data_IF_930036655529
#
_entry.id   IF_930036655529
#
_cell.length_a   1.000
_cell.length_b   1.000
_cell.length_c   1.000
_cell.angle_alpha   90.00
_cell.angle_beta   90.00
_cell.angle_gamma   90.00
#
_symmetry.space_group_name_H-M   'P 1'
#
loop_
_entity.id
_entity.type
_entity.pdbx_description
1 polymer ?
#
# COMPACT_ATOMS: atom_id res chain seq x y z
N UNK A 1 -13.61 -28.12 24.64
CA UNK A 1 -13.13 -27.27 25.30
C UNK A 1 -12.00 -26.12 25.22
N UNK A 2 -13.15 -25.04 23.70
CA UNK A 2 -11.61 -23.97 23.39
C UNK A 2 -12.97 -23.03 23.56
N UNK A 3 -13.57 -22.88 24.01
CA UNK A 3 -14.85 -21.72 23.54
C UNK A 3 -14.53 -20.62 24.93
N UNK A 4 -14.27 -20.83 25.91
CA UNK A 4 -13.92 -19.86 27.29
C UNK A 4 -12.94 -18.56 26.54
N UNK A 5 -12.06 -18.65 25.99
CA UNK A 5 -11.10 -18.09 26.31
C UNK A 5 -11.15 -16.77 24.67
N UNK A 6 -12.17 -16.86 24.32
CA UNK A 6 -12.44 -15.79 23.64
C UNK A 6 -13.30 -14.90 23.86
N UNK A 7 -14.05 -15.12 24.71
CA UNK A 7 -14.75 -14.27 25.45
C UNK A 7 -13.87 -13.41 26.69
N UNK A 8 -13.25 -13.82 27.28
CA UNK A 8 -12.15 -12.53 28.10
C UNK A 8 -11.05 -11.41 27.42
N UNK A 9 -11.18 -12.11 25.70
CA UNK A 9 -10.52 -10.99 25.38
C UNK A 9 -10.97 -9.82 25.00
N UNK A 10 -12.70 -10.26 24.77
CA UNK A 10 -13.87 -9.19 24.44
C UNK A 10 -14.27 -8.32 25.93
N UNK A 11 -13.61 -8.20 27.15
CA UNK A 11 -14.08 -7.55 27.60
C UNK A 11 -13.37 -6.46 28.68
N UNK A 12 -11.89 -6.11 27.75
CA UNK A 12 -10.95 -5.18 28.14
C UNK A 12 -11.33 -3.88 27.09
N UNK A 13 -11.74 -4.76 25.74
CA UNK A 13 -11.66 -3.58 24.83
C UNK A 13 -13.55 -2.95 25.31
N UNK A 14 -13.68 -1.97 25.99
CA UNK A 14 -14.73 -1.23 25.91
C UNK A 14 -15.07 -0.73 24.11
N UNK A 15 -16.69 -1.02 23.93
CA UNK A 15 -16.72 -0.67 21.84
C UNK A 15 -16.04 0.56 21.28
N UNK A 16 -14.97 0.40 20.53
CA UNK A 16 -14.31 1.12 20.04
C UNK A 16 -14.37 1.03 18.85
N UNK A 17 -15.73 2.17 18.41
CA UNK A 17 -16.17 2.64 17.26
C UNK A 17 -14.92 1.69 16.32
N UNK A 18 -15.86 1.18 15.04
CA UNK A 18 -15.12 0.41 14.49
C UNK A 18 -14.33 1.57 13.39
N UNK A 19 -13.01 0.90 13.85
CA UNK A 19 -12.00 1.98 13.00
C UNK A 19 -12.16 1.78 11.38
N UNK A 20 -11.85 3.41 11.34
CA UNK A 20 -12.20 4.04 9.74
C UNK A 20 -10.97 3.37 8.45
N UNK A 21 -10.19 2.91 8.79
CA UNK A 21 -8.71 2.39 8.65
C UNK A 21 -8.79 1.09 7.49
N UNK A 22 -10.18 0.30 7.92
CA UNK A 22 -9.92 -0.87 7.36
C UNK A 22 -11.27 -0.74 6.01
N UNK A 23 -11.93 0.55 6.07
CA UNK A 23 -13.24 1.05 5.02
C UNK A 23 -12.50 1.72 4.22
N UNK A 24 -11.36 2.71 4.10
CA UNK A 24 -10.51 3.31 3.49
C UNK A 24 -9.82 2.04 2.50
N UNK A 25 -9.67 1.52 2.74
CA UNK A 25 -9.11 0.29 1.92
C UNK A 25 -9.68 -0.27 0.93
N UNK A 26 -11.17 -1.18 1.74
CA UNK A 26 -11.99 -1.86 0.58
C UNK A 26 -12.52 -0.65 0.05
N UNK A 27 -12.89 0.43 0.13
CA UNK A 27 -13.73 1.61 -0.83
C UNK A 27 -12.64 1.45 -1.99
N UNK A 28 -11.15 1.95 -2.19
CA UNK A 28 -10.43 1.78 -2.87
C UNK A 28 -10.13 0.61 -3.49
N UNK A 29 -10.48 -0.97 -3.59
CA UNK A 29 -10.56 -2.12 -3.86
C UNK A 29 -12.16 -2.16 -4.88
N UNK A 30 -13.29 -1.55 -3.93
CA UNK A 30 -14.83 -1.68 -4.40
C UNK A 30 -14.29 -0.45 -5.96
N UNK A 31 -13.85 0.67 -5.37
CA UNK A 31 -13.67 1.43 -6.88
C UNK A 31 -12.90 0.84 -7.97
N UNK A 32 -11.66 0.41 -7.85
CA UNK A 32 -11.29 -1.22 -8.88
C UNK A 32 -12.47 -1.77 -9.67
N UNK A 33 -12.88 -2.45 -9.02
CA UNK A 33 -13.82 -3.73 -8.91
C UNK A 33 -14.97 -2.39 -9.66
N UNK A 34 -15.78 -1.68 -9.31
CA UNK A 34 -16.63 -1.18 -10.53
C UNK A 34 -16.10 -0.61 -11.31
N UNK A 35 -14.87 0.16 -11.62
CA UNK A 35 -13.88 0.36 -13.25
C UNK A 35 -14.11 -0.87 -13.62
N UNK A 36 -13.42 -1.91 -13.52
CA UNK A 36 -12.71 -3.27 -14.06
C UNK A 36 -14.10 -4.05 -14.90
N UNK A 37 -15.38 -3.91 -13.39
CA UNK A 37 -16.80 -4.72 -13.85
C UNK A 37 -17.30 -3.73 -14.87
N UNK A 38 -17.04 -2.55 -14.85
CA UNK A 38 -18.02 -1.63 -16.21
C UNK A 38 -16.79 -2.02 -17.17
N UNK A 39 -15.80 -2.07 -17.37
CA UNK A 39 -14.33 -2.24 -18.26
C UNK A 39 -14.66 -4.11 -18.96
N UNK A 40 -14.93 -4.90 -18.06
CA UNK A 40 -14.79 -6.05 -18.41
C UNK A 40 -16.07 -6.09 -19.51
N UNK A 41 -17.23 -5.91 -19.11
CA UNK A 41 -18.74 -5.77 -19.52
C UNK A 41 -18.25 -5.50 -21.02
N UNK A 42 -18.03 -3.67 -21.05
CA UNK A 42 -17.66 -3.69 -22.10
C UNK A 42 -16.32 -4.23 -23.49
N UNK A 43 -15.43 -4.29 -22.54
CA UNK A 43 -14.55 -5.45 -23.53
C UNK A 43 -14.71 -6.52 -23.93
N UNK A 44 -15.43 -7.23 -23.02
CA UNK A 44 -15.73 -8.85 -23.38
C UNK A 44 -16.73 -8.81 -24.48
N UNK A 45 -17.94 -8.30 -24.14
CA UNK A 45 -19.45 -8.11 -24.66
C UNK A 45 -18.93 -7.39 -26.48
N UNK A 46 -18.19 -6.48 -26.41
CA UNK A 46 -18.33 -5.58 -27.91
C UNK A 46 -17.17 -5.44 -27.90
N UNK A 47 -15.88 -5.22 -27.55
CA UNK A 47 -14.78 -4.79 -28.05
C UNK A 47 -13.83 -6.15 -28.56
N UNK A 48 -13.71 -7.26 -27.16
CA UNK A 48 -13.34 -8.51 -28.08
C UNK A 48 -13.81 -9.51 -28.94
N UNK A 49 -15.49 -9.18 -29.38
CA UNK A 49 -16.06 -9.61 -30.32
C UNK A 49 -15.79 -8.74 -31.88
N UNK A 50 -15.59 -7.96 -31.57
CA UNK A 50 -15.00 -6.96 -33.04
C UNK A 50 -13.91 -7.12 -33.27
N UNK A 51 -12.70 -7.12 -31.80
CA UNK A 51 -11.37 -7.31 -32.63
C UNK A 51 -11.29 -8.53 -33.27
N UNK A 52 -11.96 -9.77 -32.71
CA UNK A 52 -11.74 -11.54 -33.76
C UNK A 52 -12.40 -11.12 -34.64
N UNK A 53 -13.32 -10.49 -35.02
CA UNK A 53 -14.32 -10.41 -36.83
C UNK A 53 -13.33 -9.69 -37.13
N UNK A 54 -12.29 -8.86 -37.10
CA UNK A 54 -10.73 -8.61 -38.30
C UNK A 54 -10.60 -9.42 -38.71
N UNK A 55 -9.42 -9.14 -40.01
CA UNK A 55 -9.09 -10.18 -40.95
C UNK A 55 -7.79 -9.76 -40.96
N UNK A 56 -7.02 -8.57 -40.41
CA UNK A 56 -5.79 -7.86 -40.81
C UNK A 56 -4.65 -8.90 -40.64
N UNK A 57 -4.49 -10.07 -39.51
CA UNK A 57 -3.56 -11.25 -39.49
C UNK A 57 -3.34 -12.31 -39.98
N UNK A 58 -4.39 -12.41 -40.45
CA UNK A 58 -4.13 -13.42 -41.56
C UNK A 58 -3.97 -13.32 -43.21
N UNK A 59 -3.43 -12.01 -43.07
CA UNK A 59 -3.01 -11.63 -44.88
C UNK A 59 -1.44 -11.89 -44.42
N UNK A 60 -0.50 -11.77 -43.49
CA UNK A 60 0.32 -12.72 -42.76
C UNK A 60 0.79 -13.78 -42.72
N UNK A 61 0.68 -15.04 -43.57
CA UNK A 61 1.00 -16.03 -43.13
C UNK A 61 2.12 -16.81 -43.07
N UNK A 62 3.18 -16.82 -41.74
CA UNK A 62 4.27 -17.44 -41.49
C UNK A 62 4.28 -18.43 -40.11
N UNK A 63 4.61 -19.84 -39.86
CA UNK A 63 3.96 -21.06 -39.02
C UNK A 63 4.81 -20.73 -38.10
N UNK A 64 5.42 -20.42 -37.87
CA UNK A 64 7.00 -19.99 -36.57
C UNK A 64 6.01 -18.70 -34.98
N UNK A 65 4.46 -18.06 -35.55
CA UNK A 65 4.24 -17.40 -34.57
C UNK A 65 2.80 -17.22 -34.33
N UNK A 66 2.55 -19.10 -33.88
CA UNK A 66 1.04 -19.45 -33.82
C UNK A 66 0.67 -18.82 -32.47
N UNK A 67 1.43 -19.17 -31.52
CA UNK A 67 1.10 -18.80 -29.96
C UNK A 67 0.49 -17.63 -29.78
N UNK A 68 1.82 -16.56 -30.62
CA UNK A 68 1.27 -15.15 -30.12
C UNK A 68 0.77 -14.71 -30.82
N UNK A 69 0.04 -14.84 -32.45
CA UNK A 69 -1.01 -14.16 -33.37
C UNK A 69 -2.15 -15.14 -32.22
N UNK A 70 -2.33 -15.72 -31.80
CA UNK A 70 -3.85 -16.69 -31.33
C UNK A 70 -4.35 -15.17 -30.46
N UNK A 71 -3.32 -14.44 -29.47
CA UNK A 71 -4.15 -13.29 -28.53
C UNK A 71 -3.83 -12.21 -28.98
N UNK A 72 -3.23 -12.30 -30.50
CA UNK A 72 -3.16 -10.95 -30.67
C UNK A 72 -4.39 -10.77 -32.01
N UNK A 73 -5.13 -11.74 -32.23
CA UNK A 73 -6.60 -12.00 -32.78
C UNK A 73 -7.64 -11.55 -32.08
N UNK A 74 -7.58 -11.11 -30.60
CA UNK A 74 -8.85 -10.31 -29.50
C UNK A 74 -7.98 -9.44 -29.52
N UNK A 75 -7.13 -8.71 -30.08
CA UNK A 75 -6.46 -7.10 -30.07
C UNK A 75 -6.66 -6.51 -31.22
N UNK A 76 -7.05 -4.82 -30.63
CA UNK A 76 -7.15 -3.96 -31.54
C UNK A 76 -6.31 -4.03 -33.17
N UNK A 77 -5.58 -4.80 -32.83
CA UNK A 77 -4.14 -5.35 -33.92
C UNK A 77 -4.84 -5.67 -35.03
N UNK A 78 -5.80 -6.72 -35.06
CA UNK A 78 -6.78 -6.93 -35.62
C UNK A 78 -7.65 -6.82 -36.25
N UNK A 79 -8.13 -5.16 -36.24
CA UNK A 79 -9.16 -4.62 -37.53
C UNK A 79 -8.27 -3.80 -38.40
N UNK A 80 -8.65 -3.46 -38.98
CA UNK A 80 -8.12 -3.28 -40.31
C UNK A 80 -8.15 -1.38 -40.57
N UNK A 81 -7.11 -1.08 -40.77
CA UNK A 81 -7.01 0.17 -41.19
C UNK A 81 -7.91 0.68 -42.07
N UNK A 82 -8.41 1.87 -41.09
CA UNK A 82 -9.53 3.02 -42.03
C UNK A 82 -10.96 2.14 -41.89
N UNK A 83 -10.81 0.81 -41.19
CA UNK A 83 -12.48 0.61 -40.93
C UNK A 83 -13.61 1.12 -39.69
N UNK A 84 -14.47 0.76 -40.35
CA UNK A 84 -16.02 1.68 -39.56
C UNK A 84 -15.88 0.98 -37.68
N UNK A 85 -15.34 -0.47 -37.97
CA UNK A 85 -14.85 -0.84 -36.60
C UNK A 85 -14.45 -0.30 -35.33
N UNK A 86 -13.31 0.74 -36.23
CA UNK A 86 -12.21 1.64 -34.89
C UNK A 86 -13.76 2.78 -34.44
N UNK A 87 -14.11 3.40 -34.44
CA UNK A 87 -15.37 3.91 -34.41
C UNK A 87 -16.42 3.29 -32.95
N UNK A 88 -16.29 1.81 -32.88
CA UNK A 88 -17.12 1.58 -31.57
C UNK A 88 -15.59 1.43 -30.38
N UNK A 89 -14.46 1.56 -30.70
CA UNK A 89 -13.27 1.50 -30.21
C UNK A 89 -13.21 2.88 -29.82
N UNK A 90 -13.12 4.29 -30.50
CA UNK A 90 -13.31 5.44 -30.57
C UNK A 90 -14.57 5.82 -29.15
N UNK A 91 -15.67 5.31 -29.62
CA UNK A 91 -16.64 5.69 -28.45
C UNK A 91 -16.23 4.71 -27.32
N UNK A 92 -16.04 3.78 -27.36
CA UNK A 92 -15.88 2.72 -25.88
C UNK A 92 -14.51 3.89 -25.23
N UNK A 93 -13.92 4.21 -25.94
CA UNK A 93 -12.66 5.17 -24.81
C UNK A 93 -13.14 6.23 -24.13
N UNK A 94 -14.05 7.04 -25.19
CA UNK A 94 -14.79 8.05 -24.43
C UNK A 94 -15.88 7.88 -23.48
N UNK A 95 -16.91 7.01 -23.56
CA UNK A 95 -17.53 6.34 -22.47
C UNK A 95 -16.82 5.99 -21.26
N UNK A 96 -15.97 5.04 -21.99
CA UNK A 96 -14.87 4.41 -20.32
C UNK A 96 -14.51 5.80 -19.63
N UNK A 97 -13.78 7.07 -20.32
CA UNK A 97 -13.46 7.72 -19.75
C UNK A 97 -14.30 9.09 -18.67
N UNK A 98 -15.30 8.84 -19.54
CA UNK A 98 -16.90 9.59 -18.60
C UNK A 98 -16.74 8.63 -17.67
N UNK A 99 -17.11 7.52 -17.18
CA UNK A 99 -17.60 6.77 -16.44
C UNK A 99 -16.64 6.26 -15.05
N UNK A 100 -15.15 6.60 -15.24
CA UNK A 100 -13.65 6.49 -14.93
C UNK A 100 -14.32 7.93 -13.67
N UNK A 101 -13.73 8.93 -14.38
CA UNK A 101 -14.07 10.81 -14.17
C UNK A 101 -15.18 10.68 -12.99
N UNK A 102 -16.65 10.15 -13.33
CA UNK A 102 -17.65 10.21 -12.90
C UNK A 102 -17.70 9.28 -11.77
N UNK A 103 -17.06 7.96 -11.43
CA UNK A 103 -16.65 7.03 -10.03
C UNK A 103 -15.86 7.76 -9.48
N UNK A 104 -14.47 8.41 -10.13
CA UNK A 104 -13.12 8.83 -9.46
C UNK A 104 -14.29 10.23 -8.08
N UNK A 105 -14.78 11.41 -9.13
CA UNK A 105 -15.53 12.31 -8.70
C UNK A 105 -16.35 11.86 -7.22
N UNK A 106 -17.22 10.33 -7.62
CA UNK A 106 -18.08 10.04 -6.27
C UNK A 106 -17.33 9.61 -5.37
N UNK A 107 -16.40 8.90 -5.97
CA UNK A 107 -15.62 8.38 -4.23
C UNK A 107 -14.44 9.09 -3.55
N UNK A 108 -14.49 10.00 -4.22
CA UNK A 108 -13.19 11.12 -3.68
C UNK A 108 -14.31 12.30 -3.03
N UNK A 109 -15.71 12.50 -3.36
CA UNK A 109 -16.68 12.97 -2.55
C UNK A 109 -17.41 12.20 -1.32
N UNK A 110 -17.50 10.95 -1.68
CA UNK A 110 -17.45 10.35 -0.33
C UNK A 110 -16.65 9.66 0.48
N UNK A 111 -15.06 9.62 0.23
CA UNK A 111 -14.75 9.42 1.21
C UNK A 111 -14.17 10.29 1.54
N UNK A 112 -13.78 11.82 0.97
CA UNK A 112 -14.02 13.15 2.27
C UNK A 112 -15.31 13.07 3.17
N UNK A 113 -16.14 13.02 2.75
CA UNK A 113 -17.02 13.05 3.91
C UNK A 113 -16.60 11.68 5.11
N UNK A 114 -16.87 10.68 4.39
CA UNK A 114 -16.18 9.93 5.68
C UNK A 114 -15.19 10.42 6.99
N UNK A 115 -14.35 10.99 6.00
CA UNK A 115 -12.74 11.20 6.73
C UNK A 115 -13.11 12.62 7.96
N UNK A 116 -14.10 13.36 7.43
CA UNK A 116 -15.02 13.82 8.73
C UNK A 116 -15.82 13.73 9.00
N UNK A 117 -16.78 12.34 8.69
CA UNK A 117 -17.25 12.00 10.02
C UNK A 117 -16.48 11.22 10.85
N UNK A 118 -15.63 10.66 10.68
CA UNK A 118 -14.44 9.95 11.63
C UNK A 118 -13.83 10.95 12.19
N UNK A 119 -13.65 12.11 11.70
CA UNK A 119 -12.85 13.10 12.50
C UNK A 119 -13.84 13.66 13.93
N UNK A 120 -15.07 13.53 13.87
CA UNK A 120 -15.93 14.70 14.75
C UNK A 120 -16.24 13.25 15.84
N UNK A 121 -16.27 11.75 15.25
CA UNK A 121 -16.80 10.60 15.80
C UNK A 121 -15.34 10.25 16.78
N UNK A 122 -14.35 10.36 16.59
CA UNK A 122 -13.01 9.96 17.30
C UNK A 122 -12.81 10.68 18.35
N UNK A 123 -12.76 9.75 19.64
CA UNK A 123 -11.52 10.58 20.85
C UNK A 123 -10.56 11.50 20.52
N UNK A 124 -10.33 12.42 21.53
CA UNK A 124 -9.32 13.57 21.19
C UNK A 124 -7.19 12.29 21.06
N UNK A 125 -6.81 12.61 19.82
CA UNK A 125 -5.70 12.43 19.60
C UNK A 125 -4.44 13.24 20.12
N UNK A 126 -3.51 12.64 20.62
CA UNK A 126 -2.35 13.41 21.20
C UNK A 126 -2.05 14.26 19.82
N UNK A 127 -1.70 13.69 18.61
CA UNK A 127 -1.61 14.52 17.36
C UNK A 127 -2.22 15.53 17.32
N UNK A 128 -3.39 15.67 17.53
CA UNK A 128 -4.32 16.54 16.93
C UNK A 128 -3.77 17.96 17.69
N UNK A 129 -3.49 17.91 18.96
CA UNK A 129 -2.85 18.77 20.07
C UNK A 129 -1.25 19.36 20.00
N UNK A 130 -0.35 18.49 19.69
CA UNK A 130 0.94 18.63 19.46
C UNK A 130 1.69 19.25 18.06
N UNK A 131 2.42 20.34 17.89
CA UNK A 131 3.23 20.72 16.80
C UNK A 131 4.50 19.96 16.79
N UNK A 132 4.94 19.71 15.87
CA UNK A 132 6.59 19.78 15.73
C UNK A 132 8.03 20.92 14.97
N UNK A 133 7.79 21.52 16.30
CA UNK A 133 9.01 23.26 16.17
C UNK A 133 9.86 22.36 15.60
N UNK A 134 10.93 22.81 15.10
CA UNK A 134 12.19 22.64 14.44
C UNK A 134 12.91 24.02 13.71
N UNK A 135 14.07 24.01 13.70
CA UNK A 135 14.70 25.27 13.54
C UNK A 135 15.40 26.41 14.76
N UNK A 136 15.12 25.36 15.72
CA UNK A 136 14.97 26.27 16.74
C UNK A 136 16.34 27.14 17.46
N UNK A 137 15.96 28.47 17.40
CA UNK A 137 17.81 28.94 17.34
C UNK A 137 18.22 28.99 19.13
N UNK A 138 19.26 29.04 19.57
CA UNK A 138 19.55 28.09 20.97
C UNK A 138 20.90 29.61 21.00
N UNK A 139 20.53 30.30 21.67
CA UNK A 139 21.79 31.03 22.01
C UNK A 139 22.43 30.74 23.46
N UNK A 140 23.85 30.94 23.28
CA UNK A 140 24.95 30.69 24.32
C UNK A 140 24.55 31.21 25.47
N UNK A 141 24.14 30.10 26.51
CA UNK A 141 23.76 29.86 27.97
C UNK A 141 22.37 29.85 28.13
N UNK A 142 20.98 29.89 27.10
CA UNK A 142 19.60 29.14 27.87
C UNK A 142 19.79 27.72 26.68
N UNK A 143 19.35 26.96 27.68
CA UNK A 143 18.68 25.51 27.08
C UNK A 143 17.79 25.70 25.40
N UNK A 144 17.63 24.69 25.26
CA UNK A 144 16.33 24.71 24.42
C UNK A 144 14.94 25.08 24.71
N UNK A 145 15.13 23.81 25.93
CA UNK A 145 13.81 23.82 26.77
C UNK A 145 13.24 25.46 27.26
N UNK A 146 14.29 26.39 27.86
CA UNK A 146 14.00 27.17 28.27
C UNK A 146 13.65 28.54 26.91
N UNK A 147 14.26 28.45 26.11
CA UNK A 147 13.90 28.82 24.79
C UNK A 147 12.65 28.51 24.20
N UNK A 148 12.11 27.28 23.88
CA UNK A 148 10.76 27.41 23.87
C UNK A 148 9.86 27.54 24.86
N UNK A 149 9.95 27.31 25.79
CA UNK A 149 9.09 27.81 27.15
C UNK A 149 8.91 29.39 27.45
N UNK A 150 9.79 30.14 27.22
CA UNK A 150 9.59 31.64 27.16
C UNK A 150 8.98 31.73 25.67
N UNK A 151 9.35 31.46 24.62
CA UNK A 151 8.59 32.27 23.28
C UNK A 151 7.08 31.99 23.69
N UNK A 152 6.92 30.51 24.01
CA UNK A 152 5.27 30.00 23.68
C UNK A 152 4.61 30.37 25.17
N UNK A 153 4.66 30.29 25.87
CA UNK A 153 4.33 31.12 27.19
C UNK A 153 4.53 33.03 27.11
N UNK A 154 5.21 33.64 26.53
CA UNK A 154 5.00 34.89 25.68
C UNK A 154 3.92 35.13 25.11
N UNK A 155 4.37 34.72 23.46
CA UNK A 155 3.00 35.09 22.69
C UNK A 155 1.68 34.02 22.61
N UNK A 156 1.73 33.06 23.47
CA UNK A 156 0.31 32.11 23.42
C UNK A 156 0.42 31.57 24.94
N UNK A 157 -0.03 32.61 26.06
CA UNK A 157 -0.32 32.00 27.15
C UNK A 157 -1.27 31.38 28.01
N UNK A 158 -1.95 31.30 26.82
CA UNK A 158 -3.76 30.77 27.01
C UNK A 158 -3.70 29.23 27.07
N UNK A 159 -2.96 29.26 25.67
CA UNK A 159 -2.97 28.08 24.88
C UNK A 159 -1.89 27.05 24.90
N UNK A 160 -0.60 27.65 25.53
CA UNK A 160 0.45 27.04 26.02
C UNK A 160 0.37 25.68 27.26
N UNK A 161 0.44 24.12 26.46
CA UNK A 161 0.00 23.28 27.68
C UNK A 161 1.86 22.99 28.37
N UNK A 162 2.46 22.11 27.59
CA UNK A 162 3.59 21.95 27.77
C UNK A 162 4.95 21.50 26.50
N UNK A 163 5.63 21.51 26.60
CA UNK A 163 6.83 21.14 25.11
C UNK A 163 7.68 19.69 26.28
N UNK A 164 7.88 18.91 24.48
CA UNK A 164 9.37 17.78 25.39
C UNK A 164 10.25 18.48 24.00
N UNK A 165 11.29 17.98 24.69
CA UNK A 165 12.83 18.43 23.60
C UNK A 165 13.23 16.90 23.32
N UNK A 166 13.19 16.63 21.74
CA UNK A 166 13.48 15.42 21.06
C UNK A 166 15.10 15.54 21.11
N UNK A 167 15.85 14.62 22.17
CA UNK A 167 17.11 14.19 22.18
C UNK A 167 17.57 13.58 21.29
N UNK A 168 18.86 13.23 20.68
CA UNK A 168 19.50 12.02 19.82
C UNK A 168 19.51 10.96 20.90
N UNK A 169 18.82 9.82 20.74
CA UNK A 169 18.86 8.43 21.74
C UNK A 169 19.30 7.26 20.67
N UNK A 170 20.39 7.67 19.81
CA UNK A 170 20.53 6.58 18.84
C UNK A 170 21.59 5.46 19.55
N UNK A 171 22.47 5.75 20.22
CA UNK A 171 23.17 4.96 20.99
C UNK A 171 22.06 4.47 21.88
N UNK A 172 21.46 5.09 22.95
CA UNK A 172 20.75 4.25 23.77
C UNK A 172 19.55 3.17 23.07
N UNK A 173 19.30 3.75 22.07
CA UNK A 173 18.48 2.91 21.33
C UNK A 173 19.28 1.96 20.83
N UNK A 174 20.50 1.66 20.44
CA UNK A 174 21.21 0.10 20.11
C UNK A 174 21.42 0.06 21.06
N UNK A 175 22.22 0.23 22.27
CA UNK A 175 22.58 -0.69 23.22
C UNK A 175 21.14 -1.61 23.59
N UNK A 176 20.05 -0.77 24.01
CA UNK A 176 18.64 -0.95 24.22
C UNK A 176 18.51 -2.26 23.94
N UNK A 177 18.67 -2.47 22.05
CA UNK A 177 18.32 -3.39 20.91
C UNK A 177 19.02 -4.55 21.12
N UNK A 178 20.37 -4.35 20.95
CA UNK A 178 21.73 -4.75 22.08
C UNK A 178 21.08 -5.94 22.96
N UNK A 179 21.00 -4.95 23.82
CA UNK A 179 20.62 -5.81 25.56
C UNK A 179 19.21 -6.60 25.15
N UNK A 180 18.00 -6.17 24.54
CA UNK A 180 16.92 -7.23 24.20
C UNK A 180 17.60 -8.24 23.12
N UNK A 181 18.22 -8.41 22.13
CA UNK A 181 18.98 -9.34 21.51
C UNK A 181 19.76 -10.36 22.50
N UNK A 182 20.61 -9.81 23.58
CA UNK A 182 21.06 -10.58 24.02
C UNK A 182 20.09 -11.49 25.77
N UNK A 183 19.24 -10.40 25.62
CA UNK A 183 17.88 -11.04 26.73
C UNK A 183 17.40 -12.27 26.05
N UNK A 184 16.96 -12.20 24.65
CA UNK A 184 16.62 -13.27 23.98
C UNK A 184 17.47 -14.44 23.99
N UNK A 185 18.66 -14.04 23.38
CA UNK A 185 20.02 -15.44 23.51
C UNK A 185 19.62 -15.82 24.49
N UNK A 186 20.04 -15.20 25.89
CA UNK A 186 20.09 -15.67 27.09
C UNK A 186 18.84 -16.68 27.47
N UNK A 187 17.77 -16.18 27.29
CA UNK A 187 16.18 -17.03 27.40
C UNK A 187 16.25 -18.40 26.17
N UNK A 188 17.29 -18.15 25.38
CA UNK A 188 17.45 -19.35 24.51
C UNK A 188 18.23 -20.78 24.81
N UNK A 189 19.32 -19.69 25.17
CA UNK A 189 20.46 -20.24 26.10
C UNK A 189 20.08 -21.21 27.59
N UNK A 190 19.14 -20.47 28.46
CA UNK A 190 18.67 -21.05 29.47
C UNK A 190 17.51 -22.15 29.40
N UNK A 191 16.75 -21.92 28.51
CA UNK A 191 16.20 -22.86 27.49
C UNK A 191 16.23 -24.22 26.59
N UNK A 192 17.99 -23.94 26.56
CA UNK A 192 18.61 -25.07 26.00
C UNK A 192 19.42 -25.83 27.08
N UNK A 193 18.75 -26.66 27.54
CA UNK A 193 19.02 -27.34 29.19
C UNK A 193 19.10 -28.59 28.35
N UNK A 194 20.49 -28.97 27.85
CA UNK A 194 20.97 -30.51 27.35
C UNK A 194 22.16 -30.74 26.60
N UNK A 195 23.26 -30.62 27.32
CA UNK A 195 24.62 -31.07 26.34
C UNK A 195 24.70 -31.53 25.31
N UNK A 196 24.91 -31.17 24.47
CA UNK A 196 25.07 -31.67 23.37
C UNK A 196 26.51 -30.79 22.42
N UNK A 197 27.99 -30.96 22.71
CA UNK A 197 29.13 -30.45 22.12
C UNK A 197 28.78 -30.75 20.86
N UNK A 198 28.79 -29.92 19.78
CA UNK A 198 28.92 -29.87 18.42
C UNK A 198 30.09 -28.61 17.80
N UNK A 199 30.90 -29.00 17.12
CA UNK A 199 31.90 -28.08 16.17
C UNK A 199 31.22 -27.76 14.93
N UNK A 200 31.39 -26.16 15.02
CA UNK A 200 30.99 -25.58 13.82
C UNK A 200 32.25 -25.32 12.87
N UNK A 201 31.74 -25.89 11.76
CA UNK A 201 32.51 -25.71 10.56
C UNK A 201 32.56 -24.21 9.74
N UNK A 202 33.37 -23.36 9.72
CA UNK A 202 32.84 -22.47 9.10
C UNK A 202 33.16 -22.62 6.90
N UNK A 203 31.28 -22.34 6.95
CA UNK A 203 31.02 -22.65 5.24
C UNK A 203 30.10 -22.30 4.77
N UNK A 204 29.77 -21.69 3.73
CA UNK A 204 28.62 -21.08 3.28
C UNK A 204 27.38 -22.39 3.37
N UNK A 205 26.14 -22.40 3.55
CA UNK A 205 25.82 -24.01 4.23
C UNK A 205 25.73 -25.12 3.71
N UNK A 206 27.43 -25.48 4.38
CA UNK A 206 27.31 -27.03 4.39
C UNK A 206 27.30 -27.92 3.05
N UNK A 207 27.18 -27.71 2.00
CA UNK A 207 26.21 -28.38 1.08
C UNK A 207 27.17 -27.63 -0.67
N UNK A 208 27.90 -28.53 -1.09
CA UNK A 208 28.50 -28.74 -2.52
C UNK A 208 29.12 -27.38 -2.91
N UNK A 209 29.98 -27.21 -3.80
CA UNK A 209 30.75 -26.42 -4.91
C UNK A 209 31.66 -27.48 -5.60
N UNK A 210 31.39 -27.28 -6.93
CA UNK A 210 32.37 -27.26 -8.03
C UNK A 210 32.29 -26.65 -9.03
N UNK A 211 33.29 -25.96 -9.27
CA UNK A 211 33.44 -24.73 -10.62
C UNK A 211 32.80 -25.31 -12.18
N UNK A 212 31.98 -24.33 -12.35
CA UNK A 212 31.20 -24.70 -13.69
C UNK A 212 32.16 -22.95 -15.20
N UNK A 213 32.43 -23.33 -15.89
CA UNK A 213 33.27 -22.53 -16.68
C UNK A 213 32.19 -21.34 -17.13
N UNK A 214 32.43 -19.81 -16.42
CA UNK A 214 31.41 -18.55 -16.45
C UNK A 214 31.26 -17.87 -17.43
N UNK A 215 32.12 -18.27 -18.79
CA UNK A 215 32.46 -17.26 -20.01
C UNK A 215 31.62 -17.91 -21.22
N UNK A 216 30.65 -19.35 -21.44
CA UNK A 216 29.71 -19.43 -22.59
C UNK A 216 28.44 -18.97 -22.00
N UNK A 217 28.04 -18.73 -20.89
CA UNK A 217 27.08 -17.97 -20.31
C UNK A 217 26.84 -16.35 -20.59
N UNK A 218 27.21 -15.60 -20.48
CA UNK A 218 26.68 -14.46 -20.29
C UNK A 218 27.30 -14.22 -21.85
N UNK A 219 28.02 -14.61 -22.72
CA UNK A 219 27.90 -14.33 -24.29
C UNK A 219 26.27 -14.75 -24.85
N UNK A 220 26.44 -15.99 -24.81
CA UNK A 220 24.74 -16.53 -25.22
C UNK A 220 23.28 -15.37 -23.98
N UNK A 221 23.40 -15.12 -23.27
CA UNK A 221 22.76 -14.19 -22.51
C UNK A 221 22.79 -12.37 -22.94
N UNK A 222 23.64 -12.00 -23.81
CA UNK A 222 24.07 -11.17 -23.96
C UNK A 222 23.24 -10.58 -25.89
N UNK A 223 23.68 -11.77 -26.63
CA UNK A 223 23.06 -12.22 -27.83
C UNK A 223 21.17 -12.43 -27.73
N UNK A 224 20.61 -13.36 -27.02
CA UNK A 224 19.52 -13.17 -26.55
C UNK A 224 19.14 -12.05 -25.50
N UNK A 225 19.80 -10.87 -25.23
CA UNK A 225 19.19 -9.82 -24.42
C UNK A 225 19.07 -8.76 -25.90
N UNK A 226 20.01 -8.60 -26.83
CA UNK A 226 20.00 -7.86 -27.84
C UNK A 226 18.83 -7.99 -28.98
N UNK A 227 18.69 -9.30 -29.04
CA UNK A 227 17.63 -10.10 -30.05
C UNK A 227 16.33 -10.04 -29.11
N UNK A 228 15.98 -9.74 -28.11
CA UNK A 228 14.91 -9.71 -27.26
C UNK A 228 14.81 -7.97 -27.49
N UNK A 229 15.36 -7.05 -27.02
CA UNK A 229 15.25 -5.84 -27.31
C UNK A 229 14.89 -5.58 -28.55
N UNK A 230 15.83 -6.07 -29.66
CA UNK A 230 15.30 -5.74 -30.97
C UNK A 230 14.12 -6.28 -31.66
N UNK A 231 13.31 -7.40 -30.79
CA UNK A 231 11.92 -7.61 -30.84
C UNK A 231 10.89 -7.69 -30.62
N UNK A 232 11.52 -6.69 -28.98
CA UNK A 232 10.29 -5.59 -28.10
C UNK A 232 9.80 -4.47 -28.82
N UNK A 233 10.73 -4.11 -29.56
CA UNK A 233 10.50 -2.42 -30.77
C UNK A 233 9.61 -2.57 -31.30
N UNK A 234 8.76 -3.74 -31.90
CA UNK A 234 7.72 -3.83 -32.77
C UNK A 234 6.32 -4.05 -31.82
N UNK A 235 5.47 -3.49 -31.64
CA UNK A 235 4.01 -3.96 -31.89
C UNK A 235 4.03 -3.43 -30.44
N UNK A 236 3.23 -2.41 -29.48
CA UNK A 236 2.85 -1.85 -28.16
C UNK A 236 1.49 -3.05 -28.61
N UNK A 237 0.90 -3.12 -29.18
CA UNK A 237 -0.67 -4.55 -29.14
C UNK A 237 0.49 -5.79 -28.82
N UNK A 238 1.48 -6.31 -29.08
CA UNK A 238 1.70 -7.80 -28.78
C UNK A 238 2.45 -7.72 -27.94
N UNK A 239 2.38 -6.72 -26.72
CA UNK A 239 3.31 -7.18 -25.37
C UNK A 239 2.01 -7.41 -24.63
N UNK A 240 0.89 -6.75 -24.85
CA UNK A 240 -0.57 -7.44 -24.13
C UNK A 240 -0.34 -8.85 -23.44
N UNK A 241 -0.03 -9.71 -24.38
CA UNK A 241 0.37 -11.26 -24.01
C UNK A 241 1.22 -11.27 -22.35
N UNK A 242 2.38 -10.68 -22.35
CA UNK A 242 3.36 -10.60 -21.53
C UNK A 242 2.60 -9.68 -20.20
N UNK A 243 1.98 -8.91 -20.29
CA UNK A 243 0.90 -8.13 -19.41
C UNK A 243 0.32 -8.71 -18.67
N UNK A 244 -0.71 -9.75 -19.64
CA UNK A 244 -1.47 -10.98 -19.48
C UNK A 244 -1.02 -11.64 -18.12
N UNK A 245 0.29 -12.14 -18.75
CA UNK A 245 0.70 -13.23 -18.11
C UNK A 245 1.04 -12.84 -16.87
N UNK A 246 1.71 -11.70 -16.45
CA UNK A 246 2.34 -11.35 -15.76
C UNK A 246 1.06 -11.12 -14.08
N UNK A 247 -0.26 -10.44 -15.22
CA UNK A 247 -1.15 -10.34 -13.96
C UNK A 247 -1.75 -11.29 -13.71
N UNK A 248 -1.57 -12.65 -14.08
CA UNK A 248 -1.70 -13.85 -14.16
C UNK A 248 -0.99 -14.69 -12.92
N UNK A 249 0.39 -14.74 -13.51
CA UNK A 249 1.57 -15.38 -12.88
C UNK A 249 2.38 -14.35 -11.53
N UNK A 250 1.90 -13.34 -11.73
CA UNK A 250 2.87 -12.27 -10.19
C UNK A 250 1.72 -11.93 -9.51
N UNK A 251 0.48 -11.48 -10.02
CA UNK A 251 -0.77 -10.95 -9.39
C UNK A 251 -0.83 -11.65 -8.66
N UNK A 252 -2.02 -12.86 -9.25
CA UNK A 252 -2.45 -13.80 -8.55
C UNK A 252 -1.76 -14.45 -7.91
N UNK A 253 -0.90 -15.00 -8.01
CA UNK A 253 -0.07 -16.56 -7.36
C UNK A 253 1.02 -15.31 -6.43
N UNK A 254 0.99 -14.22 -6.15
CA UNK A 254 1.79 -13.53 -5.12
C UNK A 254 0.38 -13.00 -3.91
N UNK A 255 -1.08 -12.74 -4.69
CA UNK A 255 -1.84 -12.47 -3.75
C UNK A 255 -2.20 -13.50 -3.03
N UNK A 256 -2.32 -14.85 -3.44
CA UNK A 256 -3.03 -15.83 -3.28
C UNK A 256 -1.84 -16.64 -2.19
N UNK A 257 -0.03 -16.68 -2.65
CA UNK A 257 0.82 -17.38 -1.96
C UNK A 257 1.28 -16.34 -0.76
N UNK A 258 1.10 -15.01 -0.53
CA UNK A 258 1.58 -14.03 0.81
C UNK A 258 0.53 -13.90 1.33
N UNK A 259 -0.96 -13.13 1.03
CA UNK A 259 -1.97 -12.60 1.94
C UNK A 259 -2.85 -13.91 2.14
N UNK A 260 -3.17 -15.18 1.66
CA UNK A 260 -4.03 -16.25 1.32
C UNK A 260 -3.80 -16.94 3.05
N UNK A 261 -2.38 -17.69 2.23
CA UNK A 261 -2.03 -18.39 2.86
C UNK A 261 -1.16 -18.46 4.09
N UNK A 262 -0.33 -16.75 4.12
CA UNK A 262 0.59 -16.38 4.89
C UNK A 262 1.45 -17.43 5.46
N UNK A 263 1.72 -18.20 3.97
CA UNK A 263 2.94 -19.34 4.46
C UNK A 263 4.48 -18.81 5.12
N UNK A 264 4.63 -17.64 5.25
CA UNK A 264 6.11 -17.62 5.66
C UNK A 264 6.22 -17.18 7.43
N UNK A 265 5.12 -16.61 7.53
CA UNK A 265 4.93 -16.33 9.28
C UNK A 265 4.56 -18.02 9.43
N UNK A 266 3.78 -18.37 9.02
CA UNK A 266 3.25 -19.99 9.45
C UNK A 266 4.53 -20.57 9.72
N UNK A 267 4.92 -20.63 8.34
CA UNK A 267 6.12 -21.57 8.64
C UNK A 267 7.19 -21.26 9.94
N UNK A 268 7.55 -19.71 9.68
CA UNK A 268 8.49 -19.26 10.74
C UNK A 268 8.03 -19.64 12.23
N UNK A 269 6.58 -19.48 12.45
CA UNK A 269 5.92 -20.11 13.72
C UNK A 269 6.02 -21.16 13.93
N UNK A 270 5.77 -22.45 12.58
CA UNK A 270 6.30 -23.78 13.31
C UNK A 270 7.60 -24.32 13.26
N UNK A 271 8.23 -23.46 12.59
CA UNK A 271 10.13 -23.80 12.63
C UNK A 271 10.13 -23.20 14.20
N UNK A 272 9.64 -22.22 14.69
CA UNK A 272 10.11 -21.52 15.96
C UNK A 272 9.60 -22.23 16.87
N UNK A 273 8.76 -23.04 17.12
CA UNK A 273 7.96 -23.31 17.81
C UNK A 273 8.43 -24.71 18.70
N UNK A 274 9.29 -25.37 18.30
CA UNK A 274 10.00 -26.51 18.80
C UNK A 274 11.49 -25.58 19.39
N UNK A 275 11.69 -24.66 19.15
CA UNK A 275 13.14 -23.53 19.53
C UNK A 275 12.24 -22.87 20.56
N UNK A 276 11.56 -22.39 20.76
CA UNK A 276 10.85 -21.21 21.64
C UNK A 276 10.59 -22.12 22.87
N UNK A 277 10.78 -21.84 23.91
CA UNK A 277 10.54 -22.16 25.19
C UNK A 277 9.17 -21.39 25.28
N UNK A 278 7.98 -21.47 26.35
CA UNK A 278 7.18 -21.45 26.79
C UNK A 278 7.02 -20.20 28.01
N UNK A 279 7.37 -19.15 26.57
CA UNK A 279 7.46 -17.81 27.35
C UNK A 279 6.71 -17.23 26.51
N UNK A 280 5.58 -16.30 27.17
CA UNK A 280 4.36 -15.79 26.47
C UNK A 280 5.10 -14.56 25.95
N UNK A 281 5.73 -14.74 24.22
CA UNK A 281 5.99 -13.94 23.42
C UNK A 281 5.09 -13.51 22.90
N UNK A 282 4.60 -11.75 23.13
CA UNK A 282 3.80 -11.11 22.80
C UNK A 282 3.83 -10.84 21.51
N UNK A 283 2.53 -12.10 21.04
CA UNK A 283 2.56 -11.82 19.48
C UNK A 283 2.35 -10.53 18.72
N UNK A 284 3.14 -10.15 18.29
CA UNK A 284 3.64 -8.75 17.48
C UNK A 284 2.51 -8.67 16.58
N UNK A 285 1.18 -8.12 15.94
CA UNK A 285 0.12 -8.40 15.60
C UNK A 285 0.89 -7.47 14.25
N UNK A 286 0.86 -8.23 12.60
CA UNK A 286 0.92 -7.71 11.86
C UNK A 286 0.44 -6.57 11.11
N UNK A 287 1.24 -5.75 10.65
CA UNK A 287 0.37 -4.87 10.11
C UNK A 287 0.32 -4.48 8.88
N UNK A 288 -0.33 -3.36 8.03
CA UNK A 288 -0.36 -3.46 6.50
C UNK A 288 0.26 -2.87 5.69
N UNK A 289 1.42 -4.13 4.77
CA UNK A 289 3.01 -2.98 4.48
C UNK A 289 2.35 -2.21 3.24
N UNK A 290 1.57 -0.64 3.85
CA UNK A 290 1.32 0.04 2.44
C UNK A 290 1.99 0.29 1.56
N UNK A 291 3.80 0.03 1.94
CA UNK A 291 4.37 0.60 0.89
C UNK A 291 4.80 -0.09 -0.09
N UNK A 292 4.32 -1.36 -0.34
CA UNK A 292 4.23 -2.56 -1.33
C UNK A 292 3.33 -2.42 -1.54
N UNK A 293 1.84 -2.69 -1.18
CA UNK A 293 0.71 -3.15 -1.81
C UNK A 293 -0.35 -2.15 -2.73
N UNK A 294 -0.09 -0.58 -2.43
CA UNK A 294 -0.75 -0.09 -3.34
C UNK A 294 0.24 0.50 -4.30
N UNK A 295 1.02 0.29 -4.71
CA UNK A 295 1.86 0.83 -5.51
C UNK A 295 1.67 -0.40 -6.29
N UNK A 296 1.28 -1.73 -5.99
CA UNK A 296 1.17 -2.77 -6.98
C UNK A 296 -0.53 -2.70 -7.42
N UNK A 297 -1.46 -2.61 -6.55
CA UNK A 297 -2.59 -2.16 -6.97
C UNK A 297 -2.64 -0.87 -8.00
N UNK A 298 -2.28 0.32 -7.88
CA UNK A 298 -1.97 1.33 -8.78
C UNK A 298 -1.33 1.06 -10.28
N UNK A 299 -0.32 -0.20 -10.28
CA UNK A 299 0.48 -0.44 -11.58
C UNK A 299 -0.46 -1.64 -12.27
N UNK A 300 -1.38 -2.41 -11.64
CA UNK A 300 -2.93 -3.21 -12.36
C UNK A 300 -3.69 -2.51 -12.14
N UNK A 301 -3.93 -1.15 -11.86
CA UNK A 301 -5.19 0.34 -12.46
C UNK A 301 -4.70 0.68 -13.41
N UNK A 302 -3.06 0.37 -13.63
CA UNK A 302 -2.58 1.72 -14.87
C UNK A 302 -2.84 0.58 -16.14
N UNK A 303 -2.35 -0.42 -15.86
CA UNK A 303 -2.47 -1.66 -17.19
C UNK A 303 -3.86 -1.55 -17.50
N UNK A 304 -4.71 -1.94 -16.66
CA UNK A 304 -6.37 -2.28 -16.83
C UNK A 304 -7.00 -1.22 -17.84
N UNK A 305 -6.56 0.28 -17.32
CA UNK A 305 -6.58 1.38 -18.10
C UNK A 305 -7.04 1.36 -19.22
N UNK A 306 -5.03 1.37 -19.35
CA UNK A 306 -4.08 1.77 -20.75
C UNK A 306 -4.59 0.94 -21.74
N UNK A 307 -5.04 -0.82 -21.35
CA UNK A 307 -5.23 -1.59 -22.22
C UNK A 307 -6.66 -2.30 -22.71
N UNK A 308 -7.53 -1.05 -22.16
CA UNK A 308 -8.60 -1.45 -22.14
C UNK A 308 -9.18 -1.68 -23.53
N UNK A 309 -9.19 -0.65 -24.20
CA UNK A 309 -9.63 -0.21 -25.80
C UNK A 309 -8.09 -1.06 -26.61
N UNK A 310 -6.99 -1.43 -26.24
CA UNK A 310 -6.17 -2.21 -26.93
C UNK A 310 -5.93 -3.75 -27.19
N UNK A 311 -6.30 -4.71 -25.70
CA UNK A 311 -6.86 -5.64 -25.34
C UNK A 311 -7.43 -6.08 -24.59
N UNK A 312 -9.06 -6.05 -24.80
CA UNK A 312 -9.81 -6.24 -23.77
C UNK A 312 -9.16 -7.70 -23.06
N UNK A 313 -9.08 -8.42 -23.57
CA UNK A 313 -8.88 -9.86 -22.74
C UNK A 313 -8.32 -9.55 -21.50
N UNK A 314 -7.19 -8.72 -21.10
CA UNK A 314 -6.98 -8.96 -19.88
C UNK A 314 -7.66 -8.08 -18.96
N UNK A 315 -8.94 -7.50 -19.27
CA UNK A 315 -10.14 -6.84 -18.20
C UNK A 315 -10.69 -8.20 -17.48
N UNK A 316 -11.26 -9.17 -17.88
CA UNK A 316 -11.22 -10.33 -16.68
C UNK A 316 -9.99 -10.88 -15.88
N UNK A 317 -9.05 -11.04 -16.39
CA UNK A 317 -7.93 -11.19 -15.61
C UNK A 317 -7.51 -9.94 -14.31
N UNK A 318 -7.62 -9.09 -14.44
CA UNK A 318 -7.68 -8.15 -13.53
C UNK A 318 -9.17 -7.81 -12.43
N UNK A 319 -10.12 -8.32 -13.09
CA UNK A 319 -11.25 -8.63 -12.53
C UNK A 319 -11.37 -9.57 -11.34
N UNK A 320 -11.31 -11.09 -11.74
CA UNK A 320 -10.75 -11.63 -10.95
C UNK A 320 -9.71 -11.42 -9.93
N UNK A 321 -8.46 -10.70 -10.39
CA UNK A 321 -7.35 -10.38 -9.23
C UNK A 321 -7.89 -9.25 -8.16
N UNK A 322 -9.02 -8.54 -8.86
CA UNK A 322 -9.78 -7.53 -8.11
C UNK A 322 -10.57 -8.21 -6.82
N UNK A 323 -11.82 -9.00 -7.71
CA UNK A 323 -12.43 -10.06 -7.13
C UNK A 323 -11.35 -10.38 -5.68
N UNK A 324 -10.64 -11.63 -5.51
CA UNK A 324 -9.81 -12.07 -4.93
C UNK A 324 -9.50 -10.92 -3.90
N UNK A 325 -8.68 -10.03 -4.66
CA UNK A 325 -8.45 -8.70 -3.25
C UNK A 325 -9.02 -8.85 -2.41
N UNK A 326 -10.46 -8.00 -2.83
CA UNK A 326 -11.38 -7.56 -2.20
C UNK A 326 -11.77 -8.21 -0.98
N UNK A 327 -11.50 -10.06 -1.28
CA UNK A 327 -12.93 -11.00 -0.27
C UNK A 327 -11.58 -11.09 0.47
N UNK A 328 -10.13 -11.28 0.25
CA UNK A 328 -8.50 -11.36 1.03
C UNK A 328 -8.64 -10.48 1.76
N UNK A 329 -8.10 -8.93 1.20
CA UNK A 329 -7.81 -8.11 2.07
C UNK A 329 -9.02 -7.69 3.17
N UNK A 330 -10.24 -7.70 2.33
CA UNK A 330 -11.28 -7.59 3.68
C UNK A 330 -11.75 -8.57 4.90
N UNK A 331 -11.39 -10.02 4.95
CA UNK A 331 -11.15 -10.75 5.88
C UNK A 331 -9.68 -10.58 6.33
N UNK A 332 -8.91 -10.14 6.01
CA UNK A 332 -7.42 -10.05 6.66
C UNK A 332 -7.45 -8.49 7.83
N UNK A 333 -7.82 -7.82 7.01
CA UNK A 333 -8.44 -6.45 8.00
C UNK A 333 -9.41 -6.52 9.46
N UNK A 334 -10.01 -7.95 8.79
CA UNK A 334 -11.41 -7.97 10.12
C UNK A 334 -10.38 -8.62 11.29
N UNK A 335 -9.61 -10.12 10.59
CA UNK A 335 -9.49 -11.19 11.40
C UNK A 335 -8.35 -11.04 11.95
N UNK A 336 -6.61 -10.48 11.01
CA UNK A 336 -5.64 -10.22 11.26
C UNK A 336 -4.62 -8.95 11.61
N UNK A 337 -5.29 -8.19 10.78
CA UNK A 337 -4.28 -6.70 10.74
C UNK A 337 -4.75 -6.03 11.91
N UNK A 338 -3.52 -5.60 12.67
CA UNK A 338 -3.76 -4.23 13.52
C UNK A 338 -2.95 -3.60 13.04
N UNK A 339 -3.68 -2.02 12.60
CA UNK A 339 -3.50 -0.73 12.03
C UNK A 339 -2.15 -0.05 13.21
N UNK A 340 -1.35 0.06 12.29
CA UNK A 340 0.06 0.31 13.35
C UNK A 340 -0.10 1.98 13.06
N UNK A 341 -0.42 2.86 12.06
CA UNK A 341 -1.13 4.13 12.19
C UNK A 341 -2.13 4.06 11.60
N UNK A 342 -3.00 5.39 12.00
CA UNK A 342 -4.21 5.58 11.66
C UNK A 342 -3.88 6.90 10.14
N UNK A 343 -4.27 5.97 9.02
CA UNK A 343 -3.49 7.04 8.00
C UNK A 343 -5.01 8.52 7.15
N UNK A 344 -5.71 8.21 7.83
CA UNK A 344 -7.22 9.16 7.95
C UNK A 344 -7.79 9.12 6.45
N UNK A 345 -7.18 7.50 5.27
CA UNK A 345 -7.46 7.67 3.87
C UNK A 345 -6.92 9.07 3.10
N UNK A 346 -5.64 9.27 3.58
CA UNK A 346 -4.31 10.30 3.11
C UNK A 346 -3.91 9.94 1.84
N UNK A 347 -3.78 8.47 1.43
CA UNK A 347 -3.87 7.99 0.11
C UNK A 347 -4.07 7.96 -0.82
N UNK A 348 -5.76 8.54 -0.30
CA UNK A 348 -6.31 8.37 -1.56
C UNK A 348 -6.60 9.76 -2.82
N UNK A 349 -5.79 11.11 -2.66
CA UNK A 349 -5.51 11.59 -3.83
C UNK A 349 -3.94 10.99 -4.43
N UNK A 350 -3.01 10.06 -3.85
CA UNK A 350 -2.43 9.13 -4.58
C UNK A 350 -3.13 8.66 -5.77
N UNK A 351 -4.03 7.60 -5.42
CA UNK A 351 -4.97 6.65 -5.90
C UNK A 351 -5.36 8.02 -7.25
N UNK A 352 -6.18 8.67 -6.97
CA UNK A 352 -6.44 9.66 -7.45
C UNK A 352 -5.49 10.51 -8.76
N UNK A 353 -4.77 10.92 -8.47
CA UNK A 353 -3.97 11.25 -9.36
C UNK A 353 -2.78 10.02 -10.09
N UNK A 354 -2.96 8.85 -9.72
CA UNK A 354 -2.53 7.62 -10.40
C UNK A 354 -3.53 7.69 -11.57
N UNK A 355 -4.78 7.28 -11.57
CA UNK A 355 -5.82 6.72 -12.09
C UNK A 355 -5.70 7.74 -13.11
N UNK A 356 -5.56 9.51 -12.91
CA UNK A 356 -5.63 10.41 -13.82
C UNK A 356 -4.75 10.02 -14.82
N UNK A 357 -3.40 9.84 -14.42
CA UNK A 357 -2.34 9.36 -14.80
C UNK A 357 -2.49 8.37 -16.10
N UNK A 358 -3.44 7.87 -15.11
CA UNK A 358 -3.55 6.18 -16.40
C UNK A 358 -4.60 6.62 -17.35
N UNK A 359 -5.48 7.51 -17.38
CA UNK A 359 -6.55 7.80 -18.20
C UNK A 359 -5.78 8.41 -19.21
N UNK A 360 -4.87 9.95 -18.88
CA UNK A 360 -4.19 10.48 -19.75
C UNK A 360 -3.39 9.75 -20.60
N UNK A 361 -2.16 8.80 -20.19
CA UNK A 361 -1.56 7.96 -21.13
C UNK A 361 -2.67 6.89 -21.80
N UNK A 362 -3.59 6.53 -21.59
CA UNK A 362 -4.41 5.81 -22.60
C UNK A 362 -4.81 6.24 -23.61
N UNK A 363 -5.29 7.86 -23.41
CA UNK A 363 -5.77 9.10 -24.54
C UNK A 363 -4.51 9.34 -25.20
N UNK A 364 -3.48 9.49 -24.68
CA UNK A 364 -2.51 9.40 -25.93
C UNK A 364 -2.30 8.14 -26.94
N UNK A 365 -1.99 6.69 -26.35
CA UNK A 365 -1.96 5.98 -26.84
C UNK A 365 -2.91 5.94 -27.77
N UNK A 366 -4.23 6.22 -27.24
CA UNK A 366 -5.22 6.38 -28.37
C UNK A 366 -5.27 7.40 -29.25
N UNK A 367 -4.80 8.25 -28.93
CA UNK A 367 -4.60 8.84 -30.53
C UNK A 367 -3.36 8.20 -31.59
N UNK A 368 -1.91 7.98 -30.99
CA UNK A 368 -1.13 7.15 -31.56
C UNK A 368 -1.79 6.56 -32.58
N UNK A 369 -2.78 4.87 -31.69
CA UNK A 369 -3.28 4.10 -32.60
C UNK A 369 -4.12 4.34 -33.57
N UNK A 370 -5.02 5.46 -33.14
CA UNK A 370 -6.44 5.76 -34.46
C UNK A 370 -5.41 6.27 -35.70
N UNK A 371 -4.28 7.19 -35.34
CA UNK A 371 -3.54 7.33 -36.54
C UNK A 371 -2.59 6.44 -36.56
N UNK A 372 -2.16 5.75 -36.25
CA UNK A 372 -1.59 4.03 -36.98
C UNK A 372 -2.81 3.78 -38.02
N UNK A 373 -3.61 3.41 -37.81
CA UNK A 373 -4.85 2.90 -38.29
C UNK A 373 -5.48 3.71 -39.39
N UNK A 374 -5.26 4.58 -39.90
CA UNK A 374 -5.15 5.93 -40.86
C UNK A 374 -6.86 6.03 -40.58
N UNK A 375 -7.27 6.15 -39.64
CA UNK A 375 -8.13 7.01 -38.96
C UNK A 375 -8.03 8.38 -38.57
N UNK A 376 -7.42 9.50 -39.06
CA UNK A 376 -6.84 10.58 -38.92
C UNK A 376 -7.97 11.84 -37.88
N UNK A 377 -9.39 11.25 -38.71
CA UNK A 377 -10.78 12.01 -37.88
C UNK A 377 -11.31 11.99 -36.63
N UNK A 378 -10.86 10.24 -36.15
CA UNK A 378 -10.77 10.12 -34.82
C UNK A 378 -9.51 10.49 -33.84
N UNK A 379 -8.50 10.27 -34.16
CA UNK A 379 -7.00 10.41 -33.78
C UNK A 379 -7.35 12.22 -33.34
N UNK A 380 -7.56 13.16 -34.49
CA UNK A 380 -7.93 14.40 -34.40
C UNK A 380 -9.40 14.82 -32.83
N UNK A 381 -9.98 14.34 -33.09
CA UNK A 381 -11.22 14.12 -32.28
C UNK A 381 -10.58 13.55 -30.73
N UNK A 382 -9.69 13.01 -30.48
CA UNK A 382 -9.09 12.46 -29.37
C UNK A 382 -8.37 13.30 -28.94
N UNK A 383 -7.71 14.17 -29.43
CA UNK A 383 -7.22 15.24 -28.65
C UNK A 383 -7.54 15.82 -27.75
N UNK A 384 -8.67 16.89 -27.88
CA UNK A 384 -9.04 17.66 -26.69
C UNK A 384 -9.69 16.67 -25.37
N UNK A 385 -9.71 14.86 -24.99
CA UNK A 385 -9.87 14.16 -24.11
C UNK A 385 -9.05 14.31 -23.36
N UNK A 386 -7.69 14.35 -22.95
CA UNK A 386 -6.74 14.89 -22.14
C UNK A 386 -7.01 15.72 -21.50
N UNK A 387 -7.07 16.89 -22.25
CA UNK A 387 -6.97 18.44 -21.68
C UNK A 387 -8.45 18.29 -20.88
N UNK A 388 -9.14 18.07 -21.33
CA UNK A 388 -10.63 17.79 -20.34
C UNK A 388 -10.51 16.48 -19.35
N UNK A 389 -9.67 15.84 -19.50
CA UNK A 389 -9.41 14.65 -17.96
C UNK A 389 -8.16 15.61 -17.16
N UNK A 390 -7.17 16.55 -17.46
CA UNK A 390 -6.49 17.47 -16.90
C UNK A 390 -7.26 18.44 -16.11
N UNK A 391 -8.27 19.29 -16.92
CA UNK A 391 -9.35 19.98 -16.31
C UNK A 391 -10.20 19.78 -15.12
N UNK A 392 -10.74 18.73 -15.50
CA UNK A 392 -11.48 18.32 -14.34
C UNK A 392 -10.53 17.20 -13.20
N UNK A 393 -9.40 17.01 -13.20
CA UNK A 393 -8.18 16.98 -12.35
C UNK A 393 -8.32 17.74 -11.69
N UNK A 394 -7.89 19.17 -12.39
CA UNK A 394 -7.55 20.62 -11.72
C UNK A 394 -8.94 21.27 -10.66
N UNK A 395 -10.08 20.69 -11.10
CA UNK A 395 -11.31 21.32 -10.38
C UNK A 395 -11.35 19.87 -9.27
N UNK A 396 -11.14 19.16 -9.83
CA UNK A 396 -11.28 17.98 -8.21
C UNK A 396 -9.92 18.24 -6.99
N UNK A 397 -8.96 18.84 -7.85
CA UNK A 397 -7.74 18.69 -6.44
C UNK A 397 -8.15 20.58 -6.20
N UNK A 398 -9.00 21.21 -6.71
CA UNK A 398 -8.91 22.87 -5.58
C UNK A 398 -10.25 22.14 -5.03
N UNK A 399 -11.01 21.27 -5.76
CA UNK A 399 -12.03 21.14 -4.50
C UNK A 399 -12.06 20.50 -3.44
N UNK A 400 -11.10 19.37 -3.26
CA UNK A 400 -11.33 17.99 -2.19
C UNK A 400 -9.86 18.44 -1.50
N UNK A 401 -8.30 18.07 -2.31
CA UNK A 401 -7.31 18.07 -1.76
C UNK A 401 -7.01 18.88 -0.21
N UNK A 402 -7.72 20.12 -0.38
CA UNK A 402 -7.56 20.65 0.98
C UNK A 402 -7.97 20.35 2.13
N UNK A 403 -9.18 19.55 1.65
CA UNK A 403 -9.29 18.54 2.66
C UNK A 403 -9.04 17.41 3.37
N UNK A 404 -7.93 17.14 2.56
CA UNK A 404 -6.95 15.82 2.73
C UNK A 404 -5.72 16.15 3.48
N UNK A 405 -5.27 17.44 3.31
CA UNK A 405 -4.40 18.07 3.74
C UNK A 405 -4.15 18.26 4.87
N UNK A 406 -5.41 19.04 5.48
CA UNK A 406 -5.66 20.41 6.63
C UNK A 406 -7.43 19.92 7.04
N UNK A 407 -7.63 20.31 8.66
CA UNK A 407 -9.05 20.18 8.88
C UNK A 407 -9.08 22.06 8.90
N UNK A 408 -10.63 22.35 8.25
CA UNK A 408 -10.76 23.44 8.37
C UNK A 408 -10.69 23.97 10.30
N UNK A 409 -10.04 25.57 10.22
CA UNK A 409 -10.59 25.55 11.49
C UNK A 409 -12.05 25.64 12.71
N UNK A 410 -13.37 25.74 11.76
CA UNK A 410 -14.08 26.08 12.23
C UNK A 410 -14.53 24.60 13.12
N UNK A 411 -14.03 23.42 12.04
CA UNK A 411 -14.09 22.19 12.55
C UNK A 411 -13.76 22.02 13.62
N UNK A 412 -12.59 22.31 13.80
CA UNK A 412 -11.63 22.19 14.95
C UNK A 412 -12.66 22.89 16.19
N UNK A 413 -12.36 23.82 15.94
CA UNK A 413 -13.15 24.68 17.09
C UNK A 413 -14.67 24.08 17.42
N UNK A 414 -15.36 23.81 16.76
CA UNK A 414 -16.58 22.93 16.99
C UNK A 414 -16.33 21.91 17.94
N UNK A 415 -15.51 20.76 17.14
CA UNK A 415 -14.91 19.84 18.06
C UNK A 415 -14.46 19.84 19.46
N UNK A 416 -13.57 21.30 19.32
CA UNK A 416 -12.77 21.60 20.69
C UNK A 416 -13.78 21.48 22.01
N UNK A 417 -14.85 22.39 21.40
CA UNK A 417 -15.99 22.97 22.62
C UNK A 417 -17.11 22.04 22.56
N UNK A 418 -17.72 20.88 21.79
CA UNK A 418 -17.50 19.37 22.21
C UNK A 418 -16.82 18.80 23.28
N UNK A 419 -15.51 18.63 22.67
CA UNK A 419 -14.31 17.95 23.66
C UNK A 419 -14.22 18.99 25.21
N UNK A 420 -14.45 20.01 25.31
CA UNK A 420 -14.57 20.79 26.65
C UNK A 420 -15.62 20.17 27.38
N UNK A 421 -16.66 19.91 26.86
CA UNK A 421 -18.00 18.93 27.89
C UNK A 421 -17.88 17.94 28.06
N UNK A 422 -16.45 17.21 28.05
CA UNK A 422 -16.41 16.33 28.42
C UNK A 422 -15.56 15.96 29.44
N UNK A 423 -16.28 15.36 30.39
CA UNK A 423 -15.37 15.27 32.16
C UNK A 423 -14.09 14.41 32.01
N UNK A 424 -13.48 13.33 30.97
CA UNK A 424 -12.39 13.01 30.83
C UNK A 424 -11.15 13.74 30.16
N UNK A 425 -11.82 15.13 29.40
CA UNK A 425 -10.50 15.40 29.34
C UNK A 425 -9.29 15.88 29.99
N UNK A 426 -9.49 16.32 30.89
CA UNK A 426 -8.63 16.99 32.31
C UNK A 426 -7.50 15.82 31.93
N UNK A 427 -7.79 14.64 32.23
CA UNK A 427 -6.98 12.92 32.28
C UNK A 427 -6.59 13.05 30.92
N UNK A 428 -6.83 13.27 29.72
CA UNK A 428 -6.26 13.46 28.35
C UNK A 428 -5.22 14.33 28.58
N UNK A 429 -5.43 15.84 29.06
CA UNK A 429 -4.17 16.72 29.18
C UNK A 429 -3.15 16.13 29.74
N UNK A 430 -3.52 15.59 31.36
CA UNK A 430 -1.81 14.98 31.63
C UNK A 430 -1.36 13.87 31.29
N UNK A 431 -2.14 12.96 30.19
CA UNK A 431 -1.72 11.96 29.31
C UNK A 431 -1.04 12.78 27.97
N UNK A 432 -1.64 13.56 27.74
CA UNK A 432 -0.59 14.61 26.84
C UNK A 432 1.01 14.87 27.21
N UNK A 433 1.38 15.39 27.97
CA UNK A 433 2.56 15.60 28.50
C UNK A 433 3.68 14.36 28.16
N UNK A 434 2.76 13.35 28.00
CA UNK A 434 3.86 12.01 28.29
C UNK A 434 3.88 11.10 27.23
N UNK A 435 2.94 11.41 26.40
CA UNK A 435 2.58 10.63 25.06
C UNK A 435 3.83 10.55 23.77
N UNK A 436 4.71 11.78 24.00
CA UNK A 436 6.08 11.88 23.11
C UNK A 436 7.73 11.71 23.57
N UNK A 437 7.57 11.07 24.89
CA UNK A 437 8.53 10.53 25.73
C UNK A 437 8.78 9.65 24.50
N UNK A 438 10.28 9.79 24.60
CA UNK A 438 11.28 8.71 23.97
C UNK A 438 10.75 7.07 24.44
N UNK A 439 10.48 6.59 24.03
CA UNK A 439 10.47 4.79 24.38
C UNK A 439 11.90 4.29 25.29
N UNK A 440 12.78 5.08 25.07
CA UNK A 440 13.93 4.46 25.25
C UNK A 440 14.53 4.82 26.63
N UNK A 441 13.27 6.10 27.03
CA UNK A 441 13.67 6.63 28.17
C UNK A 441 12.82 6.46 29.67
N UNK A 442 11.77 5.60 29.06
CA UNK A 442 10.95 5.13 29.59
C UNK A 442 11.30 3.86 30.66
N UNK A 443 11.02 4.12 32.04
CA UNK A 443 11.40 2.69 32.56
C UNK A 443 11.47 1.18 32.13
N UNK A 444 11.45 0.43 31.55
CA UNK A 444 11.77 -1.36 31.10
C UNK A 444 10.95 -1.78 32.36
N UNK A 445 10.27 -2.53 32.75
CA UNK A 445 9.28 -3.44 33.48
C UNK A 445 9.72 -4.85 32.74
N UNK A 446 11.10 -5.05 34.04
CA UNK A 446 11.48 -6.45 33.36
C UNK A 446 10.74 -7.52 34.29
N UNK A 447 10.56 -8.33 33.36
CA UNK A 447 9.13 -9.25 33.91
C UNK A 447 9.99 -10.31 35.17
N UNK A 448 9.26 -9.68 36.51
CA UNK A 448 9.88 -10.13 37.64
C UNK A 448 10.16 -11.99 38.27
N UNK A 449 10.81 -12.46 37.34
CA UNK A 449 11.60 -13.88 38.00
C UNK A 449 10.56 -14.48 39.14
N UNK A 450 9.89 -14.62 39.16
CA UNK A 450 9.53 -15.19 40.03
C UNK A 450 10.50 -16.65 40.97
N UNK A 451 12.05 -16.60 40.69
CA UNK A 451 12.70 -17.13 40.99
C UNK A 451 13.05 -16.51 42.57
N UNK A 452 12.95 -16.63 43.90
CA UNK A 452 13.56 -16.47 44.84
C UNK A 452 14.52 -17.23 45.13
N UNK A 453 15.35 -16.83 44.83
CA UNK A 453 17.31 -17.09 45.08
C UNK A 453 18.12 -16.53 43.81
N UNK A 454 17.92 -15.50 43.84
CA UNK A 454 19.39 -14.61 44.43
C UNK A 454 19.66 -13.10 43.91
N UNK A 455 19.96 -12.33 44.84
CA UNK A 455 19.89 -10.69 45.14
C UNK A 455 20.92 -9.89 43.98
N UNK A 456 20.36 -8.83 43.91
CA UNK A 456 20.73 -8.03 42.57
C UNK A 456 22.11 -8.09 43.28
N UNK A 457 23.49 -8.15 42.21
CA UNK A 457 24.73 -7.20 42.26
C UNK A 457 25.23 -6.01 41.89
N UNK A 458 24.48 -5.27 41.22
CA UNK A 458 24.96 -4.08 41.06
C UNK A 458 24.28 -3.10 43.00
N UNK A 459 25.15 -2.78 43.24
CA UNK A 459 25.54 -1.80 44.24
C UNK A 459 26.86 -1.67 44.26
N UNK A 460 27.24 -0.76 43.92
CA UNK A 460 28.64 0.53 43.84
C UNK A 460 28.67 1.04 42.83
N UNK A 461 28.96 2.69 42.29
CA UNK A 461 29.02 3.13 43.57
C UNK A 461 28.77 4.79 43.34
N UNK A 462 28.81 5.83 44.16
CA UNK A 462 28.58 7.46 43.91
C UNK A 462 30.21 7.78 43.74
#
# INVERSE_FOLDING_TARGET
MYLPLLKQASSVNSPCCPCPVPRAHTHTAAYSLRVFGFAGIVGVLILLPINYLGNQLDVDFDFSDLPNKSLDSFSISNVNDGSKWLWVHFCAVYIFSGVVCYLLHYEYGYISSKRYAHYYSSKPQPHQFTILVRGIPVSSGSSCSETVERFFTEYYPSTYLSHAVVRRTNELQRLTSDAEKLYRRLVHLKSETKPQQRSRRDGFCGLFGRKVDVLDQYGKKLENLEDNVRMEQLSVAGKASFFIAYVVTSGWTSLLSSELFRLLPLISSIIKRPFSGKDDDEFEVPSIPYHSDIPKVLFFGLLGITYFFLAPLILPFLLVYCCLGYIIYRNQLLNVYAPKYETGGRFWPTVHNSTIFSLVLMHVIAIGIFGLKKLSLASSLTVPLPILTLLFNEYCRKRFLPIFKDYPVECLIKKDREDQNDPTIAVFYDKLRTAYKDPALMPKRHPRSTDDHNSPLLQAGV
#
